data_IF_833178711124
#
_entry.id   IF_833178711124
#
_cell.length_a   1.000
_cell.length_b   1.000
_cell.length_c   1.000
_cell.angle_alpha   90.00
_cell.angle_beta   90.00
_cell.angle_gamma   90.00
#
_symmetry.space_group_name_H-M   'P 1'
#
loop_
_entity.id
_entity.type
_entity.pdbx_description
1 polymer ?
#
# COMPACT_ATOMS: atom_id res chain seq x y z
N UNK A 1 -48.23 -78.03 19.67
CA UNK A 1 -47.39 -78.18 20.11
C UNK A 1 -46.63 -76.77 19.58
N UNK A 2 -46.74 -75.74 20.41
CA UNK A 2 -46.80 -75.18 21.91
C UNK A 2 -44.73 -74.96 21.87
N UNK A 3 -43.90 -73.83 22.50
CA UNK A 3 -44.97 -72.68 23.37
C UNK A 3 -43.60 -71.69 23.41
N UNK A 4 -44.22 -70.54 23.48
CA UNK A 4 -43.48 -68.85 24.00
C UNK A 4 -42.15 -69.07 24.32
N UNK A 5 -41.35 -68.20 24.27
CA UNK A 5 -41.26 -66.72 25.13
C UNK A 5 -40.36 -65.89 24.77
N UNK A 6 -40.97 -64.58 24.53
CA UNK A 6 -40.68 -63.10 24.98
C UNK A 6 -39.42 -62.49 25.33
N UNK A 7 -38.80 -60.86 25.56
CA UNK A 7 -38.82 -60.41 24.60
C UNK A 7 -37.44 -58.66 25.12
N UNK A 8 -36.99 -57.82 24.50
CA UNK A 8 -36.84 -57.11 24.27
C UNK A 8 -34.97 -56.62 22.99
N UNK A 9 -36.01 -54.99 22.18
CA UNK A 9 -35.28 -53.78 22.87
C UNK A 9 -33.98 -53.66 22.25
N UNK A 10 -33.66 -53.01 21.43
CA UNK A 10 -33.01 -51.68 21.09
C UNK A 10 -32.78 -50.28 20.23
N UNK A 11 -33.37 -49.49 20.63
CA UNK A 11 -33.74 -48.20 19.75
C UNK A 11 -31.27 -47.61 20.55
N UNK A 12 -30.90 -46.86 19.37
CA UNK A 12 -29.96 -46.21 19.72
C UNK A 12 -30.05 -44.92 19.30
N UNK A 13 -30.09 -43.79 19.32
CA UNK A 13 -29.94 -42.47 18.98
C UNK A 13 -28.60 -42.09 18.33
N UNK A 14 -29.08 -41.44 16.93
CA UNK A 14 -27.85 -40.98 16.11
C UNK A 14 -27.79 -39.26 17.34
N UNK A 15 -26.36 -39.11 17.65
CA UNK A 15 -25.48 -38.23 18.65
C UNK A 15 -25.74 -36.82 17.48
N UNK A 16 -26.36 -35.76 17.81
CA UNK A 16 -26.29 -34.19 16.97
C UNK A 16 -25.27 -33.40 17.02
N UNK A 17 -23.58 -33.38 17.33
CA UNK A 17 -22.65 -32.36 17.67
C UNK A 17 -21.75 -32.21 16.82
N UNK A 18 -22.70 -31.35 15.40
CA UNK A 18 -21.71 -30.51 14.76
C UNK A 18 -21.90 -28.60 14.96
N UNK A 19 -22.59 -28.69 15.72
CA UNK A 19 -22.91 -26.94 16.04
C UNK A 19 -22.11 -26.11 16.83
N UNK A 20 -20.99 -26.61 16.99
CA UNK A 20 -19.71 -25.74 18.11
C UNK A 20 -18.86 -24.63 17.12
N UNK A 21 -18.65 -24.93 16.10
CA UNK A 21 -17.86 -24.51 14.56
C UNK A 21 -18.23 -23.27 13.98
N UNK A 22 -19.81 -23.53 13.67
CA UNK A 22 -20.39 -22.14 13.13
C UNK A 22 -20.97 -21.32 14.20
N UNK A 23 -21.22 -21.59 15.05
CA UNK A 23 -21.42 -20.15 16.18
C UNK A 23 -20.45 -19.63 16.62
N UNK A 24 -19.19 -20.49 16.73
CA UNK A 24 -18.16 -19.77 17.25
C UNK A 24 -17.58 -18.78 15.76
N UNK A 25 -17.59 -19.11 14.27
CA UNK A 25 -17.37 -18.22 13.67
C UNK A 25 -18.00 -16.65 13.09
N UNK A 26 -19.48 -17.56 13.80
CA UNK A 26 -20.40 -16.21 13.47
C UNK A 26 -19.89 -15.39 14.70
N UNK A 27 -19.95 -15.72 15.71
CA UNK A 27 -18.95 -14.51 17.11
C UNK A 27 -18.29 -13.98 16.89
N UNK A 28 -17.03 -14.69 16.20
CA UNK A 28 -15.87 -13.64 15.50
C UNK A 28 -16.24 -12.84 14.74
N UNK A 29 -17.10 -13.01 13.57
CA UNK A 29 -17.64 -11.82 12.67
C UNK A 29 -18.38 -10.87 13.22
N UNK A 30 -19.45 -11.06 14.32
CA UNK A 30 -20.30 -9.90 14.76
C UNK A 30 -19.19 -9.40 15.78
N UNK A 31 -18.40 -10.16 16.99
CA UNK A 31 -17.22 -8.60 17.76
C UNK A 31 -16.13 -7.79 16.45
N UNK A 32 -16.12 -8.51 15.10
CA UNK A 32 -15.15 -7.52 14.44
C UNK A 32 -15.85 -6.45 14.10
N UNK A 33 -17.90 -6.20 13.91
CA UNK A 33 -18.45 -5.32 13.66
C UNK A 33 -18.71 -4.22 14.99
N UNK A 34 -17.91 -4.44 16.15
CA UNK A 34 -18.53 -3.45 17.61
C UNK A 34 -17.08 -2.98 17.85
N UNK A 35 -16.07 -2.80 16.92
CA UNK A 35 -15.22 -1.56 17.33
C UNK A 35 -16.01 0.05 17.40
N UNK A 36 -16.55 -0.37 18.51
CA UNK A 36 -16.46 1.56 18.99
C UNK A 36 -15.61 2.24 19.04
N UNK A 37 -15.10 3.40 17.67
CA UNK A 37 -13.97 4.41 17.56
C UNK A 37 -14.38 5.29 18.81
N UNK A 38 -13.54 5.94 19.78
CA UNK A 38 -13.59 6.75 20.47
C UNK A 38 -13.41 7.71 19.76
N UNK A 39 -13.99 8.81 20.35
CA UNK A 39 -14.26 10.49 19.97
C UNK A 39 -13.59 10.90 21.21
N UNK A 40 -12.03 11.27 20.31
CA UNK A 40 -11.37 13.03 20.92
C UNK A 40 -10.82 12.93 19.93
N UNK A 41 -10.49 14.10 19.30
CA UNK A 41 -9.07 14.45 18.24
C UNK A 41 -8.55 15.60 19.32
N UNK A 42 -7.08 15.33 19.58
CA UNK A 42 -6.63 16.66 19.93
C UNK A 42 -5.39 16.93 18.79
N UNK A 43 -6.35 18.09 18.47
CA UNK A 43 -5.29 19.25 17.19
C UNK A 43 -3.65 19.69 17.57
N UNK A 44 -2.84 19.29 17.19
CA UNK A 44 -1.79 20.22 17.05
C UNK A 44 -1.48 20.82 15.88
N UNK A 45 -1.52 22.64 16.64
CA UNK A 45 -2.19 23.73 15.52
C UNK A 45 -0.34 23.84 14.21
N UNK A 46 0.48 23.53 13.74
CA UNK A 46 1.36 23.60 13.25
C UNK A 46 1.61 24.56 12.20
N UNK A 47 2.34 25.51 12.34
CA UNK A 47 1.98 26.86 11.78
C UNK A 47 2.68 27.17 10.22
N UNK A 48 2.33 27.39 9.19
CA UNK A 48 2.14 27.57 7.80
C UNK A 48 3.18 27.46 6.81
N UNK A 49 4.96 28.19 7.60
CA UNK A 49 5.45 28.72 7.50
C UNK A 49 7.18 28.64 7.59
N UNK A 50 6.93 26.77 8.47
CA UNK A 50 8.68 26.32 8.60
C UNK A 50 8.88 25.08 7.51
N UNK A 51 10.17 24.75 7.28
CA UNK A 51 10.41 23.54 6.66
C UNK A 51 9.91 22.36 7.58
N UNK A 52 9.96 21.37 6.56
CA UNK A 52 9.38 20.41 7.29
C UNK A 52 10.60 19.93 8.63
N UNK A 53 9.67 19.86 9.70
CA UNK A 53 9.83 19.63 11.21
C UNK A 53 9.61 18.10 11.37
N UNK A 54 11.09 16.78 11.46
CA UNK A 54 10.74 15.97 12.07
C UNK A 54 10.24 16.01 13.41
N UNK A 55 8.51 15.32 13.56
CA UNK A 55 8.17 15.60 15.04
C UNK A 55 8.79 14.22 15.64
N UNK A 56 9.42 14.17 16.83
CA UNK A 56 9.89 13.10 17.85
C UNK A 56 8.70 12.86 18.36
N UNK A 57 8.62 11.36 18.30
CA UNK A 57 7.66 10.98 19.16
C UNK A 57 6.84 11.63 20.37
N UNK A 58 7.78 11.62 21.11
CA UNK A 58 7.19 12.57 22.57
C UNK A 58 6.31 13.62 22.61
N UNK A 59 6.18 14.50 21.45
CA UNK A 59 5.01 15.45 20.46
C UNK A 59 3.66 14.83 20.70
N UNK A 60 3.89 13.57 20.13
CA UNK A 60 2.42 13.08 19.99
C UNK A 60 1.38 12.20 21.06
N UNK A 61 0.50 12.28 21.35
CA UNK A 61 -0.26 11.65 22.71
C UNK A 61 -1.00 10.65 22.50
N UNK A 62 0.28 9.05 22.71
CA UNK A 62 0.20 7.77 22.28
C UNK A 62 -0.71 7.13 23.87
N UNK A 63 -0.82 8.03 24.66
CA UNK A 63 -1.91 7.75 25.71
C UNK A 63 -3.01 6.56 25.44
N UNK A 64 -3.66 6.65 24.51
CA UNK A 64 -5.09 5.98 24.33
C UNK A 64 -4.22 4.48 22.96
N UNK A 65 -3.31 3.83 22.86
CA UNK A 65 -3.22 2.90 22.17
C UNK A 65 -2.36 1.57 23.31
N UNK A 66 -3.39 0.84 24.11
CA UNK A 66 -2.35 -0.27 24.66
C UNK A 66 -1.76 -1.48 23.59
N UNK A 67 0.03 -1.07 23.90
CA UNK A 67 0.41 -1.34 22.82
C UNK A 67 1.73 -2.43 23.82
N UNK A 68 1.32 -3.43 24.16
CA UNK A 68 1.74 -4.76 24.67
C UNK A 68 2.52 -5.53 23.65
N UNK A 69 2.64 -4.90 22.62
CA UNK A 69 3.37 -5.10 20.90
C UNK A 69 4.75 -4.73 20.91
N UNK A 70 5.83 -5.10 21.42
CA UNK A 70 7.28 -4.79 21.18
C UNK A 70 7.39 -4.79 19.84
N UNK A 71 6.72 -5.52 18.84
CA UNK A 71 7.40 -5.26 17.35
C UNK A 71 6.64 -4.10 16.66
N UNK A 72 5.65 -3.35 17.23
CA UNK A 72 5.02 -2.28 16.78
C UNK A 72 5.90 -1.34 16.76
N UNK A 73 7.00 -1.45 17.93
CA UNK A 73 7.94 -0.49 18.32
C UNK A 73 9.11 0.17 17.24
N UNK A 74 9.70 -1.08 16.84
CA UNK A 74 10.37 -1.42 15.83
C UNK A 74 10.87 -0.63 14.40
N UNK A 75 9.85 0.40 14.05
CA UNK A 75 10.28 1.52 13.10
C UNK A 75 9.08 2.22 12.75
N UNK A 76 8.92 3.03 12.99
CA UNK A 76 7.15 3.94 13.24
C UNK A 76 7.65 5.56 12.69
N UNK A 77 8.11 5.04 11.65
CA UNK A 77 8.46 6.64 10.96
C UNK A 77 7.45 7.36 10.24
N UNK A 78 6.53 8.57 11.03
CA UNK A 78 5.82 9.12 10.42
C UNK A 78 6.03 10.29 10.37
N UNK A 79 6.33 10.96 9.22
CA UNK A 79 6.44 12.25 8.68
C UNK A 79 5.25 12.87 8.08
N UNK A 80 5.43 14.16 8.66
CA UNK A 80 4.07 15.32 8.24
C UNK A 80 4.55 16.18 7.40
N UNK A 81 4.49 16.65 6.34
CA UNK A 81 4.97 16.99 5.35
C UNK A 81 3.92 18.45 5.02
N UNK A 82 3.95 19.69 5.08
CA UNK A 82 3.62 20.79 4.40
C UNK A 82 4.07 21.14 3.39
N UNK A 83 3.47 21.00 2.29
CA UNK A 83 3.54 21.75 0.76
C UNK A 83 2.98 23.02 0.79
N UNK A 84 3.19 23.93 -0.31
CA UNK A 84 2.94 25.43 0.12
C UNK A 84 1.30 25.55 -0.18
N UNK A 85 0.88 24.10 -0.82
CA UNK A 85 -0.97 24.26 -1.20
C UNK A 85 -1.33 22.96 -0.22
N UNK A 86 -0.36 21.39 -0.04
CA UNK A 86 -0.77 20.27 0.33
C UNK A 86 -0.51 19.65 1.21
N UNK A 87 -1.49 19.19 2.80
CA UNK A 87 -1.17 18.79 3.43
C UNK A 87 -0.25 17.06 3.54
N UNK A 88 0.24 16.75 3.74
CA UNK A 88 1.36 15.50 3.40
C UNK A 88 1.08 14.82 4.84
N UNK A 89 0.96 13.29 4.85
CA UNK A 89 1.49 12.90 5.78
C UNK A 89 1.72 11.37 5.28
N UNK A 90 2.71 10.76 5.51
CA UNK A 90 3.86 9.64 5.15
C UNK A 90 3.97 8.92 6.88
N UNK A 91 4.02 7.65 6.57
CA UNK A 91 3.61 6.73 7.60
C UNK A 91 4.34 5.12 7.28
N UNK A 92 5.47 4.99 7.21
CA UNK A 92 5.99 3.97 7.24
C UNK A 92 6.27 3.05 8.06
N UNK A 93 6.46 1.78 8.35
CA UNK A 93 6.92 0.51 8.90
C UNK A 93 7.91 -0.53 8.45
N UNK A 94 8.71 -0.88 8.84
CA UNK A 94 9.46 -2.24 8.53
C UNK A 94 8.32 -3.48 8.44
N UNK A 95 7.45 -3.33 9.47
CA UNK A 95 6.54 -4.29 9.73
C UNK A 95 7.17 -5.13 10.47
N UNK A 96 6.98 -6.77 9.79
CA UNK A 96 7.38 -7.91 10.38
C UNK A 96 8.94 -8.47 9.34
N UNK A 97 9.37 -7.63 8.64
CA UNK A 97 10.85 -8.02 8.00
C UNK A 97 11.87 -7.43 8.71
N UNK A 98 12.93 -8.06 8.49
CA UNK A 98 14.50 -7.51 9.31
C UNK A 98 14.85 -6.20 8.40
N UNK A 99 14.74 -5.97 7.52
CA UNK A 99 15.05 -4.63 6.94
C UNK A 99 13.75 -4.01 6.44
N UNK A 100 13.99 -2.70 6.21
CA UNK A 100 12.87 -1.44 5.25
C UNK A 100 13.41 -1.39 3.98
N UNK A 101 12.79 -1.51 2.70
CA UNK A 101 12.60 -1.31 1.53
C UNK A 101 12.56 -0.39 0.69
N UNK A 102 11.02 -0.17 1.18
CA UNK A 102 10.20 0.60 0.65
C UNK A 102 10.77 2.09 1.06
N UNK A 103 10.42 2.90 0.49
CA UNK A 103 11.06 4.93 0.40
C UNK A 103 9.77 5.44 -0.46
N UNK A 104 9.70 6.50 0.17
CA UNK A 104 8.62 7.79 -0.37
C UNK A 104 9.85 9.12 -0.48
N UNK A 105 8.74 9.85 -1.30
CA UNK A 105 8.80 11.35 -1.50
C UNK A 105 7.55 12.09 -1.53
N UNK A 106 7.99 13.43 -0.98
CA UNK A 106 7.21 14.44 -0.67
C UNK A 106 7.63 15.44 -1.76
N UNK A 107 7.46 16.07 -2.45
CA UNK A 107 8.48 16.87 -3.05
C UNK A 107 7.72 18.14 -3.85
N UNK A 108 7.89 19.23 -3.22
CA UNK A 108 7.57 20.92 -3.77
C UNK A 108 8.26 20.88 -5.21
N UNK A 109 7.63 21.37 -6.06
CA UNK A 109 8.83 21.72 -7.04
C UNK A 109 8.26 23.01 -7.68
N UNK A 110 7.16 23.76 -7.27
CA UNK A 110 7.07 24.99 -7.57
C UNK A 110 5.55 25.60 -6.47
N UNK A 111 5.37 26.83 -5.94
CA UNK A 111 3.97 26.75 -5.91
C UNK A 111 2.78 26.18 -6.34
N UNK A 112 2.58 25.71 -7.70
CA UNK A 112 1.55 24.81 -8.32
C UNK A 112 2.11 23.35 -8.84
N UNK A 113 3.04 22.64 -8.68
CA UNK A 113 3.60 21.77 -9.18
C UNK A 113 4.08 21.10 -8.06
N UNK A 114 3.49 19.37 -7.30
CA UNK A 114 3.95 19.24 -6.47
C UNK A 114 4.52 17.02 -7.06
N UNK A 115 5.30 16.66 -6.46
CA UNK A 115 5.27 15.12 -6.76
C UNK A 115 5.46 14.46 -5.71
N UNK A 116 4.67 13.24 -5.55
CA UNK A 116 4.80 12.57 -4.35
C UNK A 116 4.95 10.94 -4.47
N UNK A 117 5.39 10.08 -4.32
CA UNK A 117 5.89 8.67 -4.72
C UNK A 117 6.36 8.11 -3.69
N UNK A 118 5.58 6.58 -3.66
CA UNK A 118 6.09 5.51 -2.78
C UNK A 118 6.93 4.34 -4.09
N UNK A 119 8.07 3.81 -3.27
CA UNK A 119 8.97 3.12 -4.08
C UNK A 119 9.32 1.77 -2.91
N UNK A 120 8.37 0.92 -3.56
CA UNK A 120 8.15 -0.64 -2.94
C UNK A 120 9.85 -1.26 -3.37
N UNK A 121 10.69 -1.36 -2.74
CA UNK A 121 12.06 -1.98 -3.01
C UNK A 121 12.31 -3.48 -3.18
N UNK A 122 12.90 -4.17 -3.93
CA UNK A 122 13.34 -5.60 -3.57
C UNK A 122 14.59 -6.02 -4.29
N UNK A 123 15.46 -7.39 -3.38
CA UNK A 123 15.99 -7.29 -3.15
C UNK A 123 17.50 -6.39 -3.29
N UNK A 124 17.00 -5.71 -1.97
CA UNK A 124 18.15 -4.55 -1.49
C UNK A 124 17.08 -3.02 -1.81
N UNK A 125 17.27 -2.01 -1.39
CA UNK A 125 16.64 -0.57 -0.71
C UNK A 125 17.70 0.00 -2.46
N UNK A 126 18.59 0.47 -2.82
CA UNK A 126 19.14 0.92 -3.61
C UNK A 126 18.21 1.78 -4.91
N UNK A 127 17.73 0.48 -5.47
CA UNK A 127 16.47 1.34 -6.57
C UNK A 127 15.82 2.02 -6.27
N UNK A 128 14.54 1.76 -4.72
CA UNK A 128 13.83 2.87 -4.47
C UNK A 128 14.57 3.76 -4.13
N UNK A 129 15.56 3.94 -3.20
CA UNK A 129 16.26 4.88 -2.71
C UNK A 129 16.67 5.97 -3.60
N UNK A 130 17.53 5.72 -4.90
CA UNK A 130 17.87 6.18 -6.10
C UNK A 130 16.15 6.96 -7.03
N UNK A 131 15.32 6.26 -6.99
CA UNK A 131 14.10 6.57 -7.50
C UNK A 131 13.52 7.94 -6.38
N UNK A 132 13.40 7.57 -5.16
CA UNK A 132 13.32 8.42 -3.81
C UNK A 132 14.11 10.17 -4.30
N UNK A 133 15.45 9.56 -4.29
CA UNK A 133 16.20 10.98 -4.62
C UNK A 133 16.26 11.53 -5.81
N UNK A 134 16.49 10.99 -6.90
CA UNK A 134 16.56 11.77 -8.03
C UNK A 134 15.45 12.36 -8.60
N UNK A 135 14.23 11.50 -8.57
CA UNK A 135 12.55 11.59 -9.28
C UNK A 135 12.29 13.12 -9.50
N UNK A 136 12.55 14.02 -8.50
CA UNK A 136 12.51 15.59 -8.40
C UNK A 136 13.33 16.20 -9.98
N UNK A 137 14.69 16.10 -9.45
CA UNK A 137 15.11 16.33 -10.49
C UNK A 137 15.40 16.21 -11.92
N UNK A 138 15.18 14.68 -12.25
CA UNK A 138 15.04 13.88 -13.52
C UNK A 138 13.62 14.07 -13.57
N UNK A 139 12.40 14.64 -13.01
CA UNK A 139 11.25 15.12 -13.72
C UNK A 139 11.20 16.47 -14.26
N UNK A 140 12.02 17.08 -13.50
CA UNK A 140 12.28 18.44 -14.22
C UNK A 140 13.14 18.67 -15.30
N UNK A 141 13.86 17.87 -15.44
CA UNK A 141 15.00 17.92 -16.85
C UNK A 141 14.26 17.11 -17.65
N UNK A 142 13.00 16.10 -18.04
CA UNK A 142 12.41 15.74 -18.57
C UNK A 142 11.04 15.98 -18.80
N UNK A 143 11.31 17.84 -18.74
CA UNK A 143 10.27 18.65 -18.69
C UNK A 143 8.76 18.17 -18.60
N UNK A 144 8.54 17.48 -17.23
CA UNK A 144 7.07 17.25 -16.89
C UNK A 144 7.06 15.87 -17.57
N UNK A 145 7.40 15.00 -18.06
CA UNK A 145 7.12 14.03 -18.61
C UNK A 145 7.36 12.79 -17.67
N UNK A 146 6.23 12.10 -17.62
CA UNK A 146 6.57 10.96 -16.29
C UNK A 146 7.04 9.86 -17.03
N UNK A 147 6.65 9.30 -18.73
CA UNK A 147 7.01 8.27 -19.46
C UNK A 147 8.44 8.81 -19.50
N UNK A 148 9.31 9.62 -20.13
CA UNK A 148 10.24 9.27 -19.85
C UNK A 148 11.40 9.96 -18.43
N UNK A 149 10.80 10.12 -17.77
CA UNK A 149 10.97 10.53 -16.46
C UNK A 149 11.65 8.56 -15.66
N UNK A 150 10.01 7.77 -15.75
CA UNK A 150 10.77 7.12 -15.41
C UNK A 150 11.69 5.40 -16.22
N UNK A 151 11.69 5.91 -17.62
CA UNK A 151 12.89 5.60 -18.01
C UNK A 151 14.17 5.97 -17.94
N UNK A 152 14.59 7.23 -17.50
CA UNK A 152 15.51 8.05 -17.71
C UNK A 152 15.97 7.12 -16.06
N UNK A 153 15.05 7.37 -15.10
CA UNK A 153 15.54 6.34 -13.62
C UNK A 153 15.68 4.76 -13.93
N UNK A 154 14.47 4.15 -14.84
CA UNK A 154 15.25 2.48 -14.83
C UNK A 154 16.77 2.46 -15.94
N UNK A 155 17.02 3.50 -16.51
CA UNK A 155 18.04 3.63 -16.79
C UNK A 155 19.44 3.70 -16.31
N UNK A 156 18.96 4.63 -15.32
CA UNK A 156 20.02 5.26 -14.19
C UNK A 156 20.24 3.94 -13.65
N UNK A 157 18.76 3.25 -12.58
CA UNK A 157 18.86 2.33 -11.65
C UNK A 157 19.70 0.65 -12.31
N UNK A 158 19.41 0.50 -13.37
CA UNK A 158 20.33 -0.55 -14.05
C UNK A 158 21.59 -0.94 -14.45
N UNK A 159 22.40 0.89 -14.47
CA UNK A 159 23.61 1.24 -14.51
C UNK A 159 24.71 0.46 -13.16
N UNK A 160 23.93 0.91 -11.91
CA UNK A 160 24.04 1.03 -10.25
C UNK A 160 24.26 -0.22 -9.55
N UNK A 161 23.28 -0.93 -9.75
CA UNK A 161 22.33 -1.70 -9.02
C UNK A 161 22.06 -3.13 -9.88
N UNK A 162 21.80 -4.47 -8.76
CA UNK A 162 20.70 -5.66 -9.56
C UNK A 162 19.73 -5.55 -8.76
N UNK A 163 19.10 -4.70 -7.34
CA UNK A 163 18.09 -4.20 -6.90
C UNK A 163 16.93 -3.68 -7.64
N UNK A 164 15.39 -4.01 -7.25
CA UNK A 164 14.64 -3.81 -8.39
C UNK A 164 13.36 -2.51 -6.99
N UNK A 165 12.82 -1.99 -8.33
CA UNK A 165 11.49 -1.42 -7.13
C UNK A 165 10.30 -1.39 -8.18
N UNK A 166 9.20 -1.31 -7.32
CA UNK A 166 8.22 -0.57 -8.08
C UNK A 166 7.84 0.90 -7.78
N UNK A 167 7.31 1.18 -8.23
CA UNK A 167 7.55 2.84 -8.40
C UNK A 167 5.65 2.99 -8.88
N UNK A 168 5.17 4.14 -7.58
CA UNK A 168 3.89 4.70 -7.82
C UNK A 168 3.73 6.05 -7.68
N UNK A 169 3.72 7.14 -8.43
CA UNK A 169 4.29 8.65 -8.51
C UNK A 169 3.08 9.08 -8.75
N UNK A 170 2.24 10.49 -7.60
CA UNK A 170 1.83 11.16 -8.44
C UNK A 170 2.37 12.54 -8.49
N UNK A 171 2.47 12.94 -9.99
CA UNK A 171 2.41 14.71 -10.09
C UNK A 171 1.49 15.53 -9.82
N UNK A 172 1.25 16.78 -9.20
CA UNK A 172 0.19 17.44 -9.54
C UNK A 172 0.88 18.38 -10.36
N UNK A 173 0.56 18.89 -11.03
CA UNK A 173 0.53 20.32 -12.34
C UNK A 173 -0.88 20.77 -12.96
N UNK A 174 -0.79 22.48 -11.84
CA UNK A 174 -1.68 23.25 -12.05
C UNK A 174 -2.84 22.58 -11.47
N UNK A 175 -3.84 22.43 -11.87
CA UNK A 175 -5.34 21.84 -11.42
C UNK A 175 -5.89 20.54 -12.39
N UNK A 176 -4.40 19.76 -12.59
CA UNK A 176 -4.65 18.33 -12.51
C UNK A 176 -3.90 17.27 -12.16
N UNK A 177 -4.27 16.38 -11.50
CA UNK A 177 -3.46 14.99 -11.05
C UNK A 177 -2.98 14.18 -12.27
N UNK A 178 -2.02 13.51 -12.24
CA UNK A 178 -0.80 12.73 -12.75
C UNK A 178 -0.18 11.70 -12.69
N UNK A 179 -1.07 10.03 -12.74
CA UNK A 179 -0.65 9.27 -11.69
C UNK A 179 0.57 8.21 -13.00
N UNK A 180 1.38 7.85 -12.68
CA UNK A 180 2.37 6.93 -12.86
C UNK A 180 2.98 5.72 -12.05
N UNK A 181 2.14 4.32 -13.07
CA UNK A 181 2.43 3.17 -11.91
C UNK A 181 3.63 2.17 -12.42
N UNK A 182 4.55 1.42 -12.34
CA UNK A 182 5.11 -0.04 -12.35
C UNK A 182 5.09 -0.76 -11.29
N UNK A 183 5.06 -2.23 -11.54
CA UNK A 183 4.16 -2.81 -10.26
C UNK A 183 3.05 -3.10 -9.81
N UNK A 184 3.00 -3.50 -8.32
CA UNK A 184 2.19 -3.24 -7.94
C UNK A 184 1.93 -2.39 -6.81
N UNK A 185 2.28 -1.43 -6.14
CA UNK A 185 1.90 -0.50 -5.05
C UNK A 185 0.71 0.19 -5.73
N UNK A 186 -0.72 0.41 -5.33
CA UNK A 186 -1.36 0.86 -5.40
C UNK A 186 -1.87 2.32 -5.21
N UNK A 187 -2.58 3.74 -5.98
CA UNK A 187 -2.99 4.76 -5.66
C UNK A 187 -4.11 5.12 -5.85
N UNK A 188 -4.72 5.16 -5.13
CA UNK A 188 -6.61 5.77 -4.47
C UNK A 188 -6.57 7.12 -5.08
N UNK A 189 -7.98 7.76 -4.98
CA UNK A 189 -8.29 9.06 -5.16
C UNK A 189 -9.97 8.47 -3.61
N UNK A 190 -9.83 9.63 -3.00
CA UNK A 190 -11.24 10.27 -2.30
C UNK A 190 -11.89 10.85 -3.33
N UNK A 191 -13.16 10.76 -3.84
CA UNK A 191 -13.79 11.65 -4.45
C UNK A 191 -14.71 12.58 -3.14
N UNK A 192 -15.14 13.77 -3.74
CA UNK A 192 -16.07 14.62 -3.19
C UNK A 192 -17.14 14.09 -2.36
N UNK A 193 -17.38 12.90 -3.46
CA UNK A 193 -18.79 12.02 -2.83
C UNK A 193 -18.54 11.15 -1.46
N UNK A 194 -17.04 11.16 -1.40
CA UNK A 194 -16.58 10.19 -0.61
C UNK A 194 -16.47 9.04 -1.38
N UNK A 195 -16.80 8.57 -2.92
CA UNK A 195 -16.49 7.16 -3.69
C UNK A 195 -14.59 7.53 -3.39
N UNK A 196 -14.18 5.94 -3.44
CA UNK A 196 -12.98 5.64 -3.48
C UNK A 196 -12.94 5.14 -5.00
N UNK A 197 -11.35 5.50 -6.04
CA UNK A 197 -11.27 4.98 -7.05
C UNK A 197 -10.15 5.04 -7.21
N UNK A 198 -9.63 3.63 -7.84
CA UNK A 198 -8.19 3.58 -7.74
C UNK A 198 -7.18 4.07 -9.14
N UNK A 199 -6.23 4.80 -8.75
CA UNK A 199 -5.70 5.56 -10.08
C UNK A 199 -4.47 4.65 -10.66
N UNK A 200 -4.40 2.90 -10.63
CA UNK A 200 -3.05 2.94 -10.89
C UNK A 200 -3.60 1.09 -11.43
N UNK A 201 -3.10 0.82 -12.04
CA UNK A 201 -3.16 -0.80 -12.76
C UNK A 201 -2.11 -1.48 -12.48
N UNK A 202 -2.57 -2.83 -11.36
CA UNK A 202 -1.49 -3.57 -10.79
C UNK A 202 -0.96 -4.67 -11.99
N UNK A 203 0.51 -4.54 -11.78
CA UNK A 203 1.41 -4.85 -12.41
C UNK A 203 1.45 -6.34 -12.32
N UNK A 204 1.31 -7.20 -11.83
CA UNK A 204 0.94 -8.57 -11.11
C UNK A 204 0.87 -10.39 -12.05
N UNK A 205 1.67 -10.74 -12.13
CA UNK A 205 1.77 -12.17 -12.64
C UNK A 205 0.62 -12.68 -12.92
N UNK A 206 -0.40 -12.46 -11.85
CA UNK A 206 -1.92 -13.29 -12.15
C UNK A 206 -2.54 -12.58 -13.07
N UNK A 207 -2.39 -11.20 -13.47
CA UNK A 207 -3.10 -10.81 -14.70
C UNK A 207 -2.80 -11.34 -15.88
N UNK A 208 -3.79 -12.06 -16.81
CA UNK A 208 -3.67 -12.98 -17.76
C UNK A 208 -2.79 -11.55 -19.03
N UNK A 209 -3.11 -10.14 -18.99
CA UNK A 209 -2.54 -9.51 -19.84
C UNK A 209 -0.95 -9.00 -19.95
N UNK A 210 -0.92 -9.29 -18.20
CA UNK A 210 1.04 -8.87 -17.93
C UNK A 210 1.35 -10.53 -18.36
N UNK A 211 0.59 -11.29 -17.84
CA UNK A 211 1.30 -12.70 -18.31
C UNK A 211 1.80 -12.95 -19.83
N UNK A 212 0.65 -12.54 -20.74
CA UNK A 212 1.09 -12.19 -21.92
C UNK A 212 2.14 -11.72 -22.45
N UNK A 213 2.48 -10.39 -22.07
CA UNK A 213 3.83 -9.03 -22.49
C UNK A 213 4.76 -10.24 -22.03
N UNK A 214 4.96 -10.48 -21.01
CA UNK A 214 6.18 -10.90 -20.36
C UNK A 214 6.53 -12.04 -21.22
N UNK A 215 5.44 -12.95 -22.00
CA UNK A 215 6.06 -14.06 -22.85
C UNK A 215 6.05 -13.67 -24.32
N UNK A 216 5.24 -12.56 -24.37
CA UNK A 216 5.73 -11.75 -26.09
C UNK A 216 7.16 -11.01 -25.71
N UNK A 217 7.66 -10.76 -24.53
CA UNK A 217 9.06 -10.30 -24.21
C UNK A 217 10.06 -11.12 -24.39
N UNK A 218 9.87 -12.38 -24.38
CA UNK A 218 10.83 -13.50 -24.22
C UNK A 218 11.21 -13.99 -22.78
N UNK A 219 10.16 -14.01 -21.83
CA UNK A 219 10.11 -14.64 -20.36
C UNK A 219 9.20 -15.82 -20.55
N UNK A 220 9.00 -16.22 -19.48
CA UNK A 220 8.16 -17.40 -18.85
C UNK A 220 7.88 -16.96 -17.52
N UNK A 221 6.35 -17.26 -17.67
CA UNK A 221 5.59 -17.15 -16.22
C UNK A 221 6.10 -18.62 -15.76
N UNK A 222 6.80 -19.16 -14.25
CA UNK A 222 6.48 -20.22 -13.67
C UNK A 222 5.61 -20.18 -12.28
N UNK A 223 4.42 -21.36 -12.24
CA UNK A 223 3.77 -21.43 -10.99
C UNK A 223 5.22 -22.13 -9.70
N UNK A 224 5.80 -22.02 -9.03
CA UNK A 224 6.35 -22.40 -8.05
C UNK A 224 5.34 -21.96 -6.55
N UNK A 225 5.14 -23.07 -6.25
CA UNK A 225 4.39 -23.19 -4.90
C UNK A 225 2.41 -22.40 -5.03
N UNK A 226 2.18 -22.23 -5.63
CA UNK A 226 0.82 -21.50 -6.20
C UNK A 226 1.33 -20.29 -6.40
N UNK A 227 2.53 -19.74 -6.28
CA UNK A 227 2.74 -18.22 -6.70
C UNK A 227 3.33 -18.45 -8.57
N UNK A 228 2.70 -17.52 -8.84
CA UNK A 228 3.17 -16.97 -10.57
C UNK A 228 4.73 -16.42 -10.42
N UNK A 229 5.33 -16.31 -10.72
CA UNK A 229 6.72 -15.58 -10.87
C UNK A 229 7.15 -15.70 -12.80
N UNK A 230 7.76 -14.39 -12.83
CA UNK A 230 8.61 -14.36 -13.76
C UNK A 230 9.80 -14.78 -14.17
N UNK A 231 10.28 -15.93 -14.93
CA UNK A 231 11.58 -16.63 -14.78
C UNK A 231 12.04 -17.36 -13.34
N UNK A 232 10.73 -17.47 -12.38
CA UNK A 232 10.81 -18.00 -11.34
C UNK A 232 10.99 -17.42 -10.27
N UNK A 233 11.61 -15.93 -9.98
CA UNK A 233 12.30 -14.70 -9.41
C UNK A 233 10.92 -14.26 -8.68
N UNK A 234 10.31 -13.00 -9.30
CA UNK A 234 9.73 -12.04 -8.93
C UNK A 234 7.93 -12.33 -9.40
N UNK A 235 7.22 -11.40 -8.50
CA UNK A 235 5.64 -11.45 -8.73
C UNK A 235 5.45 -10.38 -9.73
N UNK A 236 5.92 -9.43 -9.45
CA UNK A 236 5.45 -8.23 -10.54
C UNK A 236 5.91 -8.56 -11.85
N UNK A 237 5.38 -7.42 -12.72
CA UNK A 237 5.83 -7.49 -14.47
C UNK A 237 6.32 -6.58 -15.30
N UNK A 238 6.04 -5.43 -14.26
CA UNK A 238 6.65 -4.28 -14.41
C UNK A 238 7.82 -3.79 -12.95
N UNK A 239 8.80 -3.06 -13.24
CA UNK A 239 9.41 -2.43 -12.26
C UNK A 239 10.56 -1.43 -12.84
N UNK A 240 11.25 -0.49 -11.95
CA UNK A 240 12.67 0.20 -12.07
C UNK A 240 13.29 -0.86 -11.89
N UNK A 241 14.25 -0.97 -12.53
CA UNK A 241 15.77 -1.69 -11.94
C UNK A 241 15.90 -3.05 -12.60
N UNK A 242 15.95 -4.24 -11.96
CA UNK A 242 15.76 -5.66 -12.11
C UNK A 242 16.48 -5.69 -13.44
N UNK A 243 17.48 -5.56 -13.58
CA UNK A 243 18.03 -5.61 -15.15
C UNK A 243 18.19 -6.87 -16.34
N UNK A 244 18.78 -7.78 -14.70
CA UNK A 244 18.64 -9.25 -14.92
C UNK A 244 17.54 -9.77 -15.66
N UNK A 245 16.07 -9.34 -15.39
CA UNK A 245 14.92 -9.70 -15.59
C UNK A 245 14.52 -8.54 -16.65
N UNK A 246 14.69 -7.75 -17.53
CA UNK A 246 14.19 -6.91 -18.70
C UNK A 246 15.24 -7.61 -19.63
N UNK A 247 14.68 -7.99 -21.17
CA UNK A 247 13.45 -7.15 -21.72
C UNK A 247 12.30 -7.97 -21.04
N UNK A 248 12.12 -8.90 -20.46
CA UNK A 248 10.46 -9.69 -20.40
C UNK A 248 9.86 -8.81 -19.32
N UNK A 249 10.61 -8.24 -18.26
CA UNK A 249 10.15 -6.77 -17.58
C UNK A 249 9.81 -5.88 -18.41
N UNK A 250 8.52 -4.74 -18.05
CA UNK A 250 8.89 -3.22 -18.52
C UNK A 250 9.03 -2.62 -17.36
N UNK A 251 9.88 -1.23 -18.06
CA UNK A 251 9.52 -0.38 -17.25
C UNK A 251 8.72 0.97 -17.88
N UNK A 252 7.76 0.58 -18.69
CA UNK A 252 7.03 1.84 -18.83
C UNK A 252 5.90 2.19 -18.17
N UNK A 253 5.73 3.11 -17.75
CA UNK A 253 4.10 3.28 -16.78
C UNK A 253 2.98 3.30 -17.59
N UNK A 254 1.62 2.39 -16.61
CA UNK A 254 0.53 2.74 -16.83
C UNK A 254 0.10 4.18 -16.28
N UNK A 255 -0.32 5.06 -16.83
CA UNK A 255 -0.85 6.76 -17.22
C UNK A 255 -1.88 6.80 -16.55
N UNK A 256 -2.82 7.86 -15.86
CA UNK A 256 -4.47 7.83 -15.45
C UNK A 256 -3.93 9.44 -15.01
N UNK A 257 -4.83 10.00 -15.22
CA UNK A 257 -5.10 11.97 -14.82
C UNK A 257 -6.89 12.24 -14.51
N UNK A 258 -6.46 12.62 -13.25
CA UNK A 258 -8.37 13.32 -12.78
C UNK A 258 -7.80 14.65 -12.60
N UNK A 259 -8.93 15.09 -12.68
CA UNK A 259 -8.77 17.28 -12.36
C UNK A 259 -9.21 17.05 -10.66
N UNK A 260 -7.98 17.87 -10.30
CA UNK A 260 -8.12 17.97 -8.54
C UNK A 260 -9.15 18.77 -8.04
N UNK A 261 -10.54 19.52 -8.92
CA UNK A 261 -11.50 19.69 -8.40
C UNK A 261 -12.36 18.38 -8.31
N UNK A 262 -12.13 17.18 -8.25
CA UNK A 262 -13.06 15.87 -8.27
C UNK A 262 -12.44 15.26 -7.06
N UNK A 263 -10.99 15.51 -6.58
CA UNK A 263 -10.65 15.07 -5.57
C UNK A 263 -10.36 15.58 -4.15
N UNK A 264 -11.00 14.69 -3.21
CA UNK A 264 -10.69 15.08 -1.53
C UNK A 264 -9.44 14.84 -0.79
N UNK A 265 -9.01 13.42 -1.20
CA UNK A 265 -7.43 12.84 -0.55
C UNK A 265 -6.82 12.60 -2.04
N UNK A 266 -5.66 12.09 -1.97
CA UNK A 266 -4.80 11.33 -2.65
C UNK A 266 -4.30 10.35 -1.75
N UNK A 267 -4.07 8.90 -1.83
CA UNK A 267 -3.55 7.57 -1.18
C UNK A 267 -2.46 6.86 -1.96
N UNK A 268 -1.26 6.80 -1.94
CA UNK A 268 -0.11 5.98 -2.37
C UNK A 268 0.19 5.02 -1.38
N UNK A 269 -0.10 3.78 -1.67
CA UNK A 269 0.78 2.75 -0.50
C UNK A 269 1.58 1.57 -1.35
N UNK A 270 2.21 1.65 -0.04
CA UNK A 270 2.41 -0.19 -0.69
C UNK A 270 1.90 -1.92 -0.92
N UNK A 271 2.15 -2.33 -1.23
CA UNK A 271 1.25 -3.85 -2.00
C UNK A 271 1.40 -4.21 -0.05
N UNK A 272 2.16 -3.91 0.98
CA UNK A 272 1.67 -4.43 2.29
C UNK A 272 0.99 -4.27 2.94
N UNK A 273 -0.17 -2.66 2.53
CA UNK A 273 -1.26 -2.09 2.83
C UNK A 273 -2.48 -2.87 2.73
N UNK A 274 -2.42 -3.16 1.04
CA UNK A 274 -3.16 -3.87 -0.04
C UNK A 274 -3.42 -5.24 0.25
N UNK A 275 -2.50 -5.84 1.35
CA UNK A 275 -2.67 -7.76 1.37
C UNK A 275 -3.20 -7.66 2.52
N UNK A 276 -3.26 -6.82 3.66
CA UNK A 276 -4.23 -6.82 4.74
C UNK A 276 -5.40 -5.93 4.60
N UNK A 277 -5.88 -4.93 3.55
CA UNK A 277 -7.29 -4.24 3.61
C UNK A 277 -7.22 -4.04 2.24
N UNK A 278 -8.69 -4.25 2.46
CA UNK A 278 -9.37 -3.87 1.34
C UNK A 278 -9.63 -2.30 0.65
N UNK A 279 -10.36 -2.07 -0.25
CA UNK A 279 -10.25 -1.04 -0.99
C UNK A 279 -11.40 0.08 0.61
N UNK A 280 -12.54 -0.72 0.64
CA UNK A 280 -13.24 0.23 1.29
C UNK A 280 -13.15 0.27 2.37
N UNK A 281 -12.20 -0.65 3.12
CA UNK A 281 -11.49 -0.27 4.72
C UNK A 281 -10.74 0.98 4.93
N UNK A 282 -9.61 0.99 3.91
CA UNK A 282 -9.06 2.41 3.65
C UNK A 282 -9.70 3.57 3.05
N UNK A 283 -11.00 3.30 2.65
CA UNK A 283 -11.83 4.56 2.20
C UNK A 283 -12.55 4.99 3.26
N UNK A 284 -12.74 4.21 4.49
CA UNK A 284 -13.52 3.83 5.23
C UNK A 284 -12.75 5.17 6.59
N UNK A 285 -11.36 4.52 6.67
CA UNK A 285 -10.23 5.44 7.45
C UNK A 285 -10.35 6.83 6.73
N UNK A 286 -10.09 6.69 5.40
CA UNK A 286 -9.70 8.23 4.50
C UNK A 286 -10.88 9.17 4.87
N UNK A 287 -12.35 9.03 5.17
CA UNK A 287 -13.38 9.56 5.17
C UNK A 287 -13.82 9.63 6.59
N UNK A 288 -13.45 9.10 7.38
CA UNK A 288 -14.04 9.32 8.87
C UNK A 288 -12.71 9.75 10.23
N UNK A 289 -11.44 9.76 9.68
CA UNK A 289 -10.68 10.55 10.42
C UNK A 289 -10.26 11.62 9.60
N UNK A 290 -9.78 12.91 10.45
CA UNK A 290 -9.99 14.39 10.35
C UNK A 290 -8.59 14.96 10.12
N UNK A 291 -7.48 13.96 10.43
CA UNK A 291 -6.19 14.90 10.59
C UNK A 291 -5.44 13.75 9.23
N UNK A 292 -5.08 14.37 7.96
CA UNK A 292 -4.42 13.63 7.73
C UNK A 292 -2.85 12.74 8.45
N UNK A 293 -2.54 12.83 8.77
CA UNK A 293 -1.05 12.09 9.91
C UNK A 293 -2.34 10.88 10.58
N UNK A 294 -3.40 11.30 11.27
CA UNK A 294 -4.25 10.54 11.87
C UNK A 294 -4.38 9.34 10.52
N UNK A 295 -4.58 9.26 9.32
CA UNK A 295 -5.15 8.96 8.31
C UNK A 295 -4.42 7.98 8.09
N UNK A 296 -3.12 8.05 8.10
CA UNK A 296 -1.90 7.37 7.76
C UNK A 296 -1.35 6.72 7.92
N UNK A 297 -1.50 7.15 9.56
CA UNK A 297 -0.94 5.84 10.74
C UNK A 297 -2.03 5.13 11.18
N UNK A 298 -3.42 5.45 11.04
CA UNK A 298 -4.66 4.20 10.84
C UNK A 298 -4.86 3.23 9.67
N UNK A 299 -4.10 3.88 9.05
CA UNK A 299 -4.20 2.71 7.72
C UNK A 299 -3.09 1.65 7.68
N UNK A 300 -1.55 2.70 8.14
CA UNK A 300 -0.68 1.46 8.40
C UNK A 300 -0.92 0.32 9.69
N UNK A 301 -1.29 1.15 10.57
CA UNK A 301 -1.83 0.43 12.35
C UNK A 301 -2.43 -0.95 11.60
N UNK A 302 -3.39 -0.40 11.37
CA UNK A 302 -4.70 -1.35 10.85
C UNK A 302 -3.82 -2.52 9.69
N UNK A 303 -3.02 -2.14 9.10
CA UNK A 303 -2.01 -3.25 8.13
C UNK A 303 -1.42 -3.97 8.98
N UNK A 304 -0.59 -3.42 9.62
CA UNK A 304 -0.08 -4.39 10.64
C UNK A 304 -0.52 -5.18 11.60
N UNK A 305 -1.47 -4.79 11.89
CA UNK A 305 -2.62 -5.50 12.79
C UNK A 305 -3.50 -6.44 12.20
N UNK A 306 -3.73 -6.24 10.93
CA UNK A 306 -4.32 -7.06 9.85
C UNK A 306 -3.49 -8.41 9.67
N UNK A 307 -2.46 -8.22 10.15
CA UNK A 307 -1.27 -9.81 9.78
C UNK A 307 -0.28 -8.95 8.19
N UNK A 308 0.01 -7.67 7.84
CA UNK A 308 0.60 -7.87 7.42
C UNK A 308 2.13 -8.50 7.19
N UNK A 309 2.47 -9.27 6.24
CA UNK A 309 3.76 -9.71 6.59
C UNK A 309 5.10 -8.74 6.00
N UNK A 310 4.97 -7.68 5.24
CA UNK A 310 5.19 -6.92 4.50
C UNK A 310 6.29 -5.53 5.20
N UNK A 311 7.06 -4.61 4.52
CA UNK A 311 7.08 -3.38 4.83
C UNK A 311 5.77 -2.85 4.63
N UNK A 312 5.36 -1.32 5.40
CA UNK A 312 4.09 -0.91 5.02
C UNK A 312 4.21 0.34 4.96
N UNK A 313 4.11 0.93 4.06
CA UNK A 313 3.82 2.69 3.71
C UNK A 313 2.64 3.01 3.07
N UNK A 314 2.53 3.96 3.54
CA UNK A 314 1.34 4.84 3.46
C UNK A 314 1.38 6.48 3.19
N UNK A 315 1.49 7.06 2.11
CA UNK A 315 1.29 8.50 1.87
C UNK A 315 -0.05 9.00 1.82
N UNK A 316 -0.38 10.00 2.58
CA UNK A 316 -1.41 10.23 2.18
C UNK A 316 -1.64 11.88 1.94
N UNK A 317 -2.32 12.16 1.06
CA UNK A 317 -1.98 13.71 0.55
C UNK A 317 -3.93 14.30 0.56
N UNK A 318 -3.84 15.43 1.23
CA UNK A 318 -5.38 16.64 1.28
C UNK A 318 -5.29 17.54 0.29
N UNK A 319 -5.68 18.22 -0.77
CA UNK A 319 -6.18 18.97 -1.63
C UNK A 319 -7.08 20.04 -1.43
#
# INVERSE_FOLDING_TARGET
MSDENSPNQNFEEYDDSTDSSEEEFIRQQQEKQRLHLPRKSSTILIEKTKPAVLVEDKDIDVTEFDSDDEDLNASHISVYETTEKYNVAISQTRGRRNYNEDRTCAKSIDPSNALFGVFDGHNGHEAATFCRDNIKQIYQDQSFDLTKTFETLHNEVAKTTGAGCTATVVAIKGDEAFFANVGDSPAFVIKSDNSIEKMSYSHKTNDPSEEKMIVENGGVILNLFNTKRVNGQIMVTQSIGDKALHPPLSSTPSLYSIPLNEIKSIVLMSDGVTDALTDLEIRDVLVAESSVVTKAQTIRNIAYKGGSKDNICVVVIEL
#
